data_IF_463689400436
#
_entry.id   IF_463689400436
#
_cell.length_a   1.000
_cell.length_b   1.000
_cell.length_c   1.000
_cell.angle_alpha   90.00
_cell.angle_beta   90.00
_cell.angle_gamma   90.00
#
_symmetry.space_group_name_H-M   'P 1'
#
loop_
_entity.id
_entity.type
_entity.pdbx_description
1 polymer ?
#
# COMPACT_ATOMS: atom_id res chain seq x y z
N UNK A 1 16.04 30.27 -14.55
CA UNK A 1 14.67 30.24 -14.92
C UNK A 1 14.66 29.27 -13.42
N UNK A 2 13.69 29.07 -12.91
CA UNK A 2 13.10 27.83 -11.99
C UNK A 2 11.46 27.06 -12.22
N UNK A 3 11.43 26.02 -12.87
CA UNK A 3 10.13 25.72 -13.28
C UNK A 3 9.69 24.29 -12.41
N UNK A 4 8.34 23.98 -11.99
CA UNK A 4 7.51 22.86 -11.43
C UNK A 4 8.46 21.74 -12.30
N UNK A 5 8.09 20.78 -11.35
CA UNK A 5 8.86 19.52 -11.62
C UNK A 5 7.77 19.07 -12.48
N UNK A 6 7.80 17.90 -13.22
CA UNK A 6 6.65 17.56 -14.09
C UNK A 6 5.91 16.19 -13.35
N UNK A 7 4.54 16.07 -13.09
CA UNK A 7 3.68 15.39 -11.93
C UNK A 7 4.22 13.75 -12.07
N UNK A 8 4.58 13.42 -13.09
CA UNK A 8 5.27 11.76 -13.32
C UNK A 8 6.39 11.86 -12.54
N UNK A 9 7.26 12.44 -12.12
CA UNK A 9 8.32 12.71 -11.66
C UNK A 9 7.74 12.97 -10.44
N UNK A 10 7.63 13.93 -9.84
CA UNK A 10 6.71 13.84 -8.18
C UNK A 10 6.17 12.78 -8.19
N UNK A 11 5.36 12.27 -8.60
CA UNK A 11 4.94 10.91 -8.40
C UNK A 11 5.70 9.80 -8.02
N UNK A 12 6.79 9.88 -8.90
CA UNK A 12 7.99 8.91 -8.76
C UNK A 12 8.83 9.08 -7.68
N UNK A 13 8.98 10.40 -7.03
CA UNK A 13 9.70 10.95 -5.86
C UNK A 13 9.12 10.52 -4.47
N UNK A 14 7.86 11.10 -4.51
CA UNK A 14 7.03 10.79 -3.48
C UNK A 14 6.47 9.11 -3.31
N UNK A 15 6.81 8.67 -4.59
CA UNK A 15 6.55 6.77 -3.73
C UNK A 15 7.80 6.23 -3.55
N UNK A 16 9.16 6.89 -4.28
CA UNK A 16 10.07 6.28 -3.60
C UNK A 16 10.67 6.75 -2.41
N UNK A 17 9.82 7.50 -1.40
CA UNK A 17 10.28 7.62 -0.08
C UNK A 17 9.37 7.10 0.94
N UNK A 18 8.20 6.65 0.58
CA UNK A 18 7.59 6.24 1.35
C UNK A 18 7.32 4.68 1.60
N UNK A 19 7.44 4.11 0.28
CA UNK A 19 8.03 2.41 0.32
C UNK A 19 9.16 1.87 0.38
N UNK A 20 10.53 2.30 1.38
CA UNK A 20 11.68 1.80 1.19
C UNK A 20 12.07 0.41 1.40
N UNK A 21 11.43 -0.62 2.40
CA UNK A 21 11.26 -1.24 2.65
C UNK A 21 9.98 -2.47 2.46
N UNK A 22 10.10 -3.82 2.54
CA UNK A 22 8.87 -4.46 2.29
C UNK A 22 8.35 -4.66 3.70
N UNK A 23 9.28 -4.54 4.99
CA UNK A 23 8.60 -4.32 6.36
C UNK A 23 7.68 -3.04 6.50
N UNK A 24 7.50 -2.13 5.99
CA UNK A 24 7.00 -0.94 5.57
C UNK A 24 5.79 -0.73 4.71
N UNK A 25 5.76 -2.22 3.66
CA UNK A 25 4.86 -2.08 3.04
C UNK A 25 3.96 -2.74 3.73
N UNK A 26 4.36 -4.07 4.49
CA UNK A 26 4.01 -4.95 5.45
C UNK A 26 2.71 -4.16 6.19
N UNK A 27 3.50 -3.68 7.17
CA UNK A 27 2.95 -2.60 8.30
C UNK A 27 1.80 -1.58 7.68
N UNK A 28 1.41 -1.28 6.71
CA UNK A 28 0.89 0.08 6.26
C UNK A 28 -0.67 -0.94 5.74
N UNK A 29 -0.23 -2.03 4.88
CA UNK A 29 -0.99 -2.98 4.61
C UNK A 29 -1.89 -3.73 5.95
N UNK A 30 -1.06 -4.04 6.86
CA UNK A 30 -1.63 -3.90 7.90
C UNK A 30 -2.51 -2.97 9.16
N UNK A 31 -1.80 -2.40 8.95
CA UNK A 31 -2.76 -1.18 9.62
C UNK A 31 -4.23 -0.75 8.92
N UNK A 32 -4.15 -0.46 7.67
CA UNK A 32 -5.52 -0.38 6.85
C UNK A 32 -6.62 -1.94 7.42
N UNK A 33 -5.94 -2.94 7.29
CA UNK A 33 -6.34 -3.94 7.56
C UNK A 33 -7.17 -3.93 9.38
N UNK A 34 -6.24 -3.40 9.64
CA UNK A 34 -6.95 -3.04 11.38
C UNK A 34 -7.52 -2.32 11.41
N UNK A 35 -7.48 -0.65 10.81
CA UNK A 35 -8.50 0.35 10.57
C UNK A 35 -9.77 0.11 9.74
N UNK A 36 -9.67 -0.91 9.16
CA UNK A 36 -10.76 -1.60 8.58
C UNK A 36 -11.97 -2.69 9.75
N UNK A 37 -11.29 -2.95 10.67
CA UNK A 37 -11.64 -3.33 11.99
C UNK A 37 -11.51 -5.06 11.80
N UNK A 38 -10.66 -5.52 10.87
CA UNK A 38 -10.21 -6.99 10.81
C UNK A 38 -10.07 -7.68 12.06
N UNK A 39 -10.63 -9.60 12.26
CA UNK A 39 -10.32 -10.14 13.14
C UNK A 39 -8.93 -11.17 13.23
N UNK A 40 -8.96 -11.49 11.71
CA UNK A 40 -8.35 -12.23 10.75
C UNK A 40 -7.67 -11.71 9.73
N UNK A 41 -6.03 -11.43 9.52
CA UNK A 41 -5.21 -10.67 8.62
C UNK A 41 -4.29 -12.00 8.57
N UNK A 42 -4.34 -12.53 7.38
CA UNK A 42 -3.47 -13.20 6.35
C UNK A 42 -2.37 -12.81 5.81
N UNK A 43 -1.68 -13.10 6.27
CA UNK A 43 -0.17 -12.40 4.98
C UNK A 43 0.64 -13.82 4.19
N UNK A 44 1.10 -13.10 3.10
CA UNK A 44 1.78 -14.45 2.34
C UNK A 44 3.23 -13.68 1.70
N UNK A 45 4.04 -14.36 1.65
CA UNK A 45 4.99 -14.25 1.02
C UNK A 45 5.30 -14.88 -0.09
N UNK A 46 5.07 -13.92 -1.16
CA UNK A 46 6.26 -14.84 -2.61
C UNK A 46 7.48 -14.85 -2.60
N UNK A 47 8.12 -15.51 -3.12
CA UNK A 47 9.98 -15.76 -2.74
C UNK A 47 10.71 -14.80 -1.78
N UNK A 48 9.93 -14.89 -0.66
CA UNK A 48 10.30 -14.17 0.97
C UNK A 48 10.30 -12.43 0.64
N UNK A 49 8.91 -11.87 -0.06
CA UNK A 49 8.57 -11.21 -0.91
C UNK A 49 9.46 -10.07 -1.78
N UNK A 50 10.31 -11.13 -2.76
CA UNK A 50 11.06 -10.66 -3.37
C UNK A 50 10.04 -10.71 -4.89
N UNK A 51 9.22 -11.42 -5.26
CA UNK A 51 8.02 -11.75 -6.17
C UNK A 51 6.98 -10.87 -5.43
N UNK A 52 6.25 -10.80 -4.49
CA UNK A 52 5.18 -9.85 -3.87
C UNK A 52 4.86 -10.59 -2.18
N UNK A 53 4.15 -9.46 -1.93
CA UNK A 53 3.14 -9.42 -0.90
C UNK A 53 1.55 -9.75 -0.65
N UNK A 54 1.22 -10.81 -0.19
CA UNK A 54 -0.64 -10.60 -0.37
C UNK A 54 -0.89 -10.51 1.32
N UNK A 55 -1.83 -9.51 1.73
CA UNK A 55 -2.49 -9.02 2.81
C UNK A 55 -3.66 -9.48 2.13
N UNK A 56 -4.18 -10.53 3.17
CA UNK A 56 -6.11 -10.90 2.86
C UNK A 56 -6.45 -10.68 4.25
N UNK A 57 -7.47 -9.61 4.33
CA UNK A 57 -8.13 -9.42 5.61
C UNK A 57 -9.94 -10.12 5.58
N UNK A 58 -10.83 -10.00 6.40
CA UNK A 58 -11.99 -9.98 6.84
C UNK A 58 -12.99 -8.29 7.38
N UNK A 59 -11.97 -7.41 7.47
CA UNK A 59 -12.34 -6.27 7.78
C UNK A 59 -13.55 -5.75 7.22
N UNK A 60 -14.04 -4.28 7.14
CA UNK A 60 -15.03 -3.81 6.14
C UNK A 60 -14.64 -3.55 4.38
N UNK A 61 -13.73 -3.94 4.53
CA UNK A 61 -13.13 -3.63 2.56
C UNK A 61 -13.66 -2.33 2.48
N UNK A 62 -13.43 -1.89 1.24
CA UNK A 62 -13.36 -0.75 0.88
C UNK A 62 -15.11 -0.71 0.19
N UNK A 63 -15.61 0.85 0.39
CA UNK A 63 -16.48 1.03 0.05
C UNK A 63 -16.90 1.28 -1.82
N UNK A 64 -17.79 0.65 -2.40
CA UNK A 64 -17.51 0.96 -4.41
C UNK A 64 -17.46 2.21 -4.75
N UNK A 65 -18.08 3.29 -4.03
CA UNK A 65 -18.00 4.57 -4.28
C UNK A 65 -16.35 4.85 -4.60
N UNK A 66 -15.36 4.52 -3.75
CA UNK A 66 -13.86 4.80 -3.33
C UNK A 66 -13.08 3.77 -4.66
N UNK A 67 -13.93 3.07 -5.46
CA UNK A 67 -12.92 2.51 -6.46
C UNK A 67 -12.16 3.04 -7.16
N UNK A 68 -12.76 4.76 -7.82
CA UNK A 68 -12.24 4.81 -8.82
C UNK A 68 -11.26 5.65 -8.17
N UNK A 69 -11.35 5.79 -7.51
CA UNK A 69 -10.12 6.81 -6.07
C UNK A 69 -9.25 6.23 -5.91
N UNK A 70 -8.74 5.06 -5.99
CA UNK A 70 -7.93 3.91 -5.31
C UNK A 70 -6.30 4.06 -6.40
#
# INVERSE_FOLDING_TARGET
IISAIDKQSVHRICSGQVVLDLATAVKELVENSIDAGASCIDIKFKDYGIEGIEVSDDGSGIDPVNYETL
#
